data_IF_513997098477
#
_entry.id   IF_513997098477
#
_cell.length_a   1.000
_cell.length_b   1.000
_cell.length_c   1.000
_cell.angle_alpha   90.00
_cell.angle_beta   90.00
_cell.angle_gamma   90.00
#
_symmetry.space_group_name_H-M   'P 1'
#
loop_
_entity.id
_entity.type
_entity.pdbx_description
1 polymer ?
#
# COMPACT_ATOMS: atom_id res chain seq x y z
N UNK A 1 -41.56 -14.54 7.69
CA UNK A 1 -40.55 -15.10 8.08
C UNK A 1 -39.37 -14.72 7.02
N UNK A 2 -39.35 -14.82 5.80
CA UNK A 2 -38.50 -14.00 4.79
C UNK A 2 -37.71 -13.16 5.86
N UNK A 3 -38.63 -11.94 6.11
CA UNK A 3 -37.97 -10.66 6.37
C UNK A 3 -37.06 -11.09 7.61
N UNK A 4 -37.16 -12.12 8.50
CA UNK A 4 -36.69 -12.16 9.50
C UNK A 4 -35.12 -12.49 9.22
N UNK A 5 -35.16 -14.05 8.64
CA UNK A 5 -34.03 -14.07 7.89
C UNK A 5 -33.16 -13.64 6.94
N UNK A 6 -34.00 -12.69 6.40
CA UNK A 6 -33.22 -11.26 5.71
C UNK A 6 -32.31 -10.38 7.04
N UNK A 7 -32.89 -9.94 7.53
CA UNK A 7 -32.45 -9.43 8.59
C UNK A 7 -31.29 -9.75 9.68
N UNK A 8 -31.10 -10.98 9.93
CA UNK A 8 -30.56 -12.13 10.33
C UNK A 8 -29.40 -12.35 10.08
N UNK A 9 -29.77 -12.67 8.64
CA UNK A 9 -28.44 -12.68 7.83
C UNK A 9 -27.66 -11.48 7.68
N UNK A 10 -28.49 -10.27 7.45
CA UNK A 10 -27.59 -8.69 7.39
C UNK A 10 -27.36 -8.22 8.41
N UNK A 11 -28.07 -8.83 9.56
CA UNK A 11 -26.94 -9.02 11.04
C UNK A 11 -25.46 -9.37 11.33
N UNK A 12 -25.56 -10.36 10.78
CA UNK A 12 -24.48 -11.32 10.92
C UNK A 12 -23.21 -10.74 9.63
N UNK A 13 -23.42 -10.32 8.81
CA UNK A 13 -22.73 -9.57 7.53
C UNK A 13 -22.64 -8.55 8.26
N UNK A 14 -23.16 -7.80 8.86
CA UNK A 14 -22.85 -6.61 9.66
C UNK A 14 -22.02 -6.81 10.20
N UNK A 15 -22.08 -7.81 11.52
CA UNK A 15 -21.32 -8.04 12.12
C UNK A 15 -20.12 -8.85 12.16
N UNK A 16 -20.29 -9.37 11.06
CA UNK A 16 -18.62 -9.76 10.45
C UNK A 16 -17.76 -8.48 9.99
N UNK A 17 -18.36 -7.98 9.26
CA UNK A 17 -17.42 -6.55 9.04
C UNK A 17 -17.08 -6.03 10.20
N UNK A 18 -17.55 -5.52 11.53
CA UNK A 18 -17.26 -4.93 12.52
C UNK A 18 -16.06 -6.10 12.92
N UNK A 19 -16.10 -7.16 13.07
CA UNK A 19 -15.34 -7.75 14.17
C UNK A 19 -13.63 -8.29 12.86
N UNK A 20 -13.97 -7.77 11.93
CA UNK A 20 -12.84 -7.96 10.76
C UNK A 20 -12.02 -6.44 10.35
N UNK A 21 -11.98 -5.37 11.57
CA UNK A 21 -11.94 -3.88 11.32
C UNK A 21 -10.49 -4.75 12.13
N UNK A 22 -9.27 -4.01 11.18
CA UNK A 22 -8.33 -4.28 11.11
C UNK A 22 -7.40 -3.53 12.73
N UNK A 23 -6.74 -4.55 13.27
CA UNK A 23 -6.26 -3.85 14.53
C UNK A 23 -5.06 -2.62 14.28
N UNK A 24 -4.60 -1.44 15.40
CA UNK A 24 -4.40 -0.49 15.17
C UNK A 24 -2.50 -1.18 14.45
N UNK A 25 -2.01 -2.08 14.90
CA UNK A 25 -0.72 -2.29 14.91
C UNK A 25 -0.76 -3.02 13.34
N UNK A 26 -1.63 -3.23 12.76
CA UNK A 26 -2.01 -3.92 11.36
C UNK A 26 -1.63 -2.83 10.31
N UNK A 27 -2.76 -2.04 10.77
CA UNK A 27 -3.02 -0.96 9.92
C UNK A 27 -1.35 0.01 9.83
N UNK A 28 -0.73 0.14 11.38
CA UNK A 28 0.38 1.01 11.39
C UNK A 28 1.45 0.24 10.40
N UNK A 29 1.41 -1.28 10.40
CA UNK A 29 2.86 -1.51 9.37
C UNK A 29 2.56 -1.47 7.83
N UNK A 30 1.10 -1.15 7.32
CA UNK A 30 0.43 -1.32 6.05
C UNK A 30 0.95 0.53 5.89
N UNK A 31 0.61 1.35 6.52
CA UNK A 31 1.64 2.55 6.47
C UNK A 31 2.94 3.07 6.50
N UNK A 32 3.60 2.50 7.17
CA UNK A 32 5.33 2.21 7.56
C UNK A 32 5.41 1.55 5.79
N UNK A 33 4.94 0.65 5.27
CA UNK A 33 5.30 -0.17 4.18
C UNK A 33 4.92 1.35 2.84
N UNK A 34 4.01 2.17 3.63
CA UNK A 34 3.19 3.07 2.50
C UNK A 34 4.59 4.02 1.77
N UNK A 35 4.44 4.45 3.41
CA UNK A 35 5.35 5.46 3.63
C UNK A 35 6.87 5.08 2.84
N UNK A 36 7.46 4.21 3.44
CA UNK A 36 8.65 3.57 2.95
C UNK A 36 8.63 3.72 1.25
N UNK A 37 7.42 3.15 0.40
CA UNK A 37 7.45 2.72 -0.93
C UNK A 37 6.98 4.13 -1.59
N UNK A 38 6.54 5.31 -0.93
CA UNK A 38 6.09 6.53 -1.19
C UNK A 38 7.47 6.97 -1.50
N UNK A 39 8.65 7.57 -0.34
CA UNK A 39 9.85 7.81 -0.43
C UNK A 39 10.30 7.60 -1.61
N UNK A 40 10.38 5.99 -1.80
CA UNK A 40 11.30 5.72 -2.86
C UNK A 40 10.85 5.69 -3.92
N UNK A 41 9.81 5.97 -4.40
CA UNK A 41 9.35 6.31 -5.80
C UNK A 41 9.25 8.11 -6.05
N UNK A 42 9.97 8.96 -5.06
CA UNK A 42 10.28 10.46 -5.00
C UNK A 42 8.68 10.79 -4.78
N UNK A 43 7.41 9.89 -4.24
CA UNK A 43 6.40 10.60 -4.30
C UNK A 43 6.58 11.66 -2.85
N UNK A 44 7.09 11.04 -1.85
CA UNK A 44 6.99 11.72 -0.56
C UNK A 44 8.49 12.27 -0.25
N UNK A 45 8.96 12.91 0.19
CA UNK A 45 10.81 13.34 0.69
C UNK A 45 10.53 13.39 2.18
N UNK A 46 11.60 13.25 2.21
CA UNK A 46 11.82 13.17 3.99
C UNK A 46 11.31 14.08 5.09
N UNK A 47 11.73 15.21 4.41
CA UNK A 47 11.00 16.79 5.11
C UNK A 47 9.24 16.68 4.95
N UNK A 48 8.94 16.17 4.09
CA UNK A 48 7.61 16.49 3.81
C UNK A 48 6.40 15.05 4.65
N UNK A 49 7.24 13.60 4.72
CA UNK A 49 6.72 12.49 4.90
C UNK A 49 5.77 12.41 5.92
N UNK A 50 5.92 12.96 7.21
CA UNK A 50 5.56 12.75 7.97
C UNK A 50 3.82 13.60 7.70
N UNK A 51 4.05 14.62 7.75
CA UNK A 51 2.90 15.66 7.29
C UNK A 51 1.62 15.20 6.32
N UNK A 52 2.22 14.71 5.33
CA UNK A 52 1.44 13.97 3.75
C UNK A 52 1.13 12.79 4.64
N UNK A 53 1.90 11.92 5.24
CA UNK A 53 1.31 10.51 6.09
C UNK A 53 0.16 10.57 7.19
N UNK A 54 -0.17 12.08 7.38
CA UNK A 54 -1.03 12.40 8.24
C UNK A 54 -2.63 12.35 7.68
N UNK A 55 -2.42 12.78 6.38
CA UNK A 55 -3.50 12.95 5.40
C UNK A 55 -4.08 11.49 4.81
N UNK A 56 -3.01 10.60 4.77
CA UNK A 56 -3.51 9.56 4.51
C UNK A 56 -4.05 8.50 5.89
N UNK A 57 -3.60 9.02 6.86
CA UNK A 57 -3.65 8.58 8.23
C UNK A 57 -5.33 8.57 8.36
N UNK A 58 -5.39 10.12 7.87
CA UNK A 58 -6.75 10.15 8.29
C UNK A 58 -7.74 9.88 6.94
N UNK A 59 -7.45 9.36 5.80
CA UNK A 59 -8.38 9.11 4.95
C UNK A 59 -8.99 7.63 5.25
N UNK A 60 -7.78 6.94 5.11
CA UNK A 60 -8.08 5.61 5.54
C UNK A 60 -8.91 5.46 7.45
N UNK A 61 -8.24 6.29 8.24
CA UNK A 61 -8.76 5.76 9.52
C UNK A 61 -10.58 6.48 9.39
N UNK A 62 -11.09 7.19 8.14
CA UNK A 62 -12.37 7.38 8.36
C UNK A 62 -13.34 5.99 7.42
N UNK A 63 -12.05 4.97 6.98
CA UNK A 63 -13.05 3.97 5.91
C UNK A 63 -12.97 2.62 6.83
N UNK A 64 -12.34 2.95 8.26
CA UNK A 64 -12.30 2.08 8.84
C UNK A 64 -11.54 0.25 8.33
N UNK A 65 -10.29 0.43 8.10
CA UNK A 65 -9.73 -0.68 6.74
C UNK A 65 -10.13 -2.10 7.86
N UNK A 66 -10.90 -3.15 6.84
CA UNK A 66 -10.88 -4.23 7.14
C UNK A 66 -9.49 -5.51 7.17
N UNK A 67 -9.41 -6.38 7.75
CA UNK A 67 -7.99 -7.61 7.61
C UNK A 67 -8.35 -7.86 6.43
N UNK A 68 -8.64 -7.63 5.41
CA UNK A 68 -9.18 -7.75 3.99
C UNK A 68 -8.21 -7.06 3.34
N UNK A 69 -8.75 -6.02 3.91
CA UNK A 69 -8.66 -4.93 2.87
C UNK A 69 -7.17 -4.15 3.17
N UNK A 70 -6.51 -4.54 4.35
CA UNK A 70 -5.36 -4.18 4.77
C UNK A 70 -4.26 -5.27 4.01
N UNK A 71 -4.74 -6.68 3.56
CA UNK A 71 -3.76 -7.98 3.32
C UNK A 71 -4.13 -7.27 1.48
N UNK A 72 -4.90 -6.93 0.91
CA UNK A 72 -5.07 -6.71 -0.70
C UNK A 72 -4.21 -5.60 -0.66
N UNK A 73 -4.08 -4.41 0.34
CA UNK A 73 -3.34 -3.00 0.01
C UNK A 73 -1.57 -3.29 0.06
N UNK A 74 -1.37 -3.72 1.11
CA UNK A 74 -0.43 -4.56 1.68
C UNK A 74 0.56 -5.20 0.46
N UNK A 75 -0.58 -6.30 -0.29
CA UNK A 75 -0.29 -7.28 -1.41
C UNK A 75 0.11 -5.93 -2.26
N UNK A 76 -0.57 -5.22 -2.75
CA UNK A 76 0.05 -4.26 -4.15
C UNK A 76 0.93 -3.60 -3.78
N UNK A 77 1.23 -3.43 -2.42
CA UNK A 77 2.28 -2.58 -2.54
C UNK A 77 4.14 -3.48 -2.58
N UNK A 78 3.65 -4.71 -1.75
CA UNK A 78 5.22 -5.46 -2.18
C UNK A 78 4.91 -6.00 -3.28
N UNK A 79 3.74 -6.18 -4.33
CA UNK A 79 4.06 -6.18 -5.93
C UNK A 79 4.62 -5.28 -6.80
N UNK A 80 4.57 -3.64 -6.58
CA UNK A 80 4.92 -2.39 -6.78
C UNK A 80 6.12 -2.48 -6.66
N UNK A 81 6.68 -2.75 -4.94
CA UNK A 81 7.87 -3.01 -4.71
C UNK A 81 8.97 -3.51 -5.71
N UNK A 82 8.23 -4.82 -5.92
CA UNK A 82 9.27 -6.42 -6.66
C UNK A 82 9.42 -6.19 -8.20
N UNK A 83 8.26 -5.42 -8.56
CA UNK A 83 8.44 -4.81 -9.89
C UNK A 83 9.14 -3.51 -9.98
N UNK A 84 8.98 -2.09 -9.17
CA UNK A 84 10.32 -1.60 -8.89
C UNK A 84 11.63 -2.10 -8.92
N UNK A 85 11.92 -3.25 -7.76
CA UNK A 85 13.32 -3.56 -7.69
C UNK A 85 13.56 -4.62 -8.91
N UNK A 86 12.87 -5.17 -9.36
CA UNK A 86 13.29 -5.43 -10.66
C UNK A 86 13.71 -4.80 -12.39
N UNK A 87 12.63 -3.97 -11.69
CA UNK A 87 12.97 -2.67 -13.20
C UNK A 87 13.99 -1.73 -12.49
N UNK A 88 14.23 -1.62 -11.77
CA UNK A 88 15.85 -1.10 -11.46
C UNK A 88 16.88 -1.13 -11.73
N UNK A 89 17.24 -2.69 -11.17
CA UNK A 89 18.11 -3.66 -11.56
C UNK A 89 18.16 -3.81 -13.37
N UNK A 90 16.97 -3.83 -13.61
CA UNK A 90 17.06 -3.46 -15.55
C UNK A 90 17.65 -2.42 -15.84
N UNK A 91 16.70 -1.50 -15.73
CA UNK A 91 17.22 -0.19 -15.98
C UNK A 91 18.75 0.24 -15.62
N UNK A 92 19.29 -0.63 -14.64
CA UNK A 92 20.69 0.20 -14.22
C UNK A 92 21.76 -0.88 -15.47
N UNK A 93 21.42 -1.72 -15.42
CA UNK A 93 21.80 -2.23 -16.20
C UNK A 93 22.06 -1.92 -17.95
N UNK A 94 21.12 -1.63 -18.09
CA UNK A 94 20.50 -0.60 -19.33
C UNK A 94 21.02 0.75 -19.32
N UNK A 95 21.03 0.91 -18.59
CA UNK A 95 21.87 2.75 -18.19
C UNK A 95 23.13 2.32 -18.09
N UNK A 96 24.12 1.18 -17.74
CA UNK A 96 25.17 1.14 -17.55
C UNK A 96 25.88 0.64 -19.18
N UNK A 97 25.24 -0.10 -19.64
CA UNK A 97 25.37 -0.45 -21.53
C UNK A 97 25.47 1.31 -21.70
N UNK A 98 24.68 1.86 -21.73
CA UNK A 98 24.27 3.24 -22.34
C UNK A 98 25.36 3.79 -22.23
N UNK A 99 25.69 4.29 -20.96
CA UNK A 99 26.78 5.04 -20.73
C UNK A 99 28.20 4.41 -20.99
N UNK A 100 28.43 3.28 -21.10
CA UNK A 100 29.60 2.80 -21.69
C UNK A 100 29.87 2.86 -22.84
N UNK A 101 28.41 2.83 -23.67
CA UNK A 101 28.49 3.01 -25.20
C UNK A 101 28.76 4.82 -25.82
N UNK A 102 28.06 5.52 -24.62
CA UNK A 102 28.54 7.19 -24.76
C UNK A 102 29.97 7.56 -24.28
N UNK A 103 30.14 6.76 -23.27
CA UNK A 103 31.60 6.82 -23.22
C UNK A 103 32.63 6.57 -24.62
N UNK A 104 32.49 5.25 -25.08
CA UNK A 104 32.73 4.75 -26.07
C UNK A 104 32.88 5.48 -27.49
N UNK A 105 31.89 6.68 -27.76
CA UNK A 105 31.69 7.82 -28.41
C UNK A 105 32.78 9.02 -28.34
N UNK A 106 32.47 9.16 -27.11
CA UNK A 106 33.09 10.47 -26.67
C UNK A 106 34.25 10.23 -26.62
#
# INVERSE_FOLDING_TARGET
QSNYDQNKKLFADISEIKYDIAPLDVVEAYYQQLESLLLKIGYLHPHTATSRMGKFRQLYNRSQLQNKEVAMLRGILRQVDWALSQKSTKDSSKLNSKLQKDSDIL
#
